data_IF_333307387152
#
_entry.id   IF_333307387152
#
_cell.length_a   1.000
_cell.length_b   1.000
_cell.length_c   1.000
_cell.angle_alpha   90.00
_cell.angle_beta   90.00
_cell.angle_gamma   90.00
#
_symmetry.space_group_name_H-M   'P 1'
#
loop_
_entity.id
_entity.type
_entity.pdbx_description
1 polymer ?
#
# COMPACT_ATOMS: atom_id res chain seq x y z
N UNK A 1 6.28 -4.87 -0.06
CA UNK A 1 5.54 -4.09 -1.03
C UNK A 1 4.41 -4.95 -1.33
N UNK A 2 2.65 -3.84 -0.68
CA UNK A 2 1.65 -4.91 -1.24
C UNK A 2 1.34 -3.40 -2.37
N UNK A 3 0.66 -4.09 -3.72
CA UNK A 3 -0.46 -2.83 -4.19
C UNK A 3 -1.78 -2.78 -3.63
N UNK A 4 -2.09 -2.23 -3.22
CA UNK A 4 -3.66 -1.73 -2.81
C UNK A 4 -4.76 -0.66 -3.40
N UNK A 5 -6.31 -0.93 -3.37
CA UNK A 5 -6.60 0.07 -3.62
C UNK A 5 -7.53 0.50 -2.77
N UNK A 6 -7.54 1.71 -2.69
CA UNK A 6 -8.28 2.83 -1.77
C UNK A 6 -9.33 3.91 -2.49
N UNK A 7 -10.73 4.06 -2.56
CA UNK A 7 -11.67 5.05 -3.26
C UNK A 7 -11.45 4.65 -4.66
N UNK A 8 -10.66 3.57 -5.00
CA UNK A 8 -10.86 3.09 -6.69
C UNK A 8 -9.33 3.71 -7.16
N UNK A 9 -8.62 4.45 -6.27
CA UNK A 9 -7.18 4.58 -6.64
C UNK A 9 -6.01 3.28 -6.20
N UNK A 10 -4.92 2.85 -6.82
CA UNK A 10 -4.62 1.37 -6.94
C UNK A 10 -2.95 2.59 -6.64
N UNK A 11 -2.16 1.55 -5.43
CA UNK A 11 -1.19 2.55 -5.13
C UNK A 11 -0.40 1.36 -4.58
N UNK A 12 1.16 1.17 -4.64
CA UNK A 12 2.25 0.28 -4.06
C UNK A 12 2.62 0.98 -2.52
N UNK A 13 2.55 0.28 -1.97
CA UNK A 13 3.55 0.82 -0.38
C UNK A 13 3.52 -0.39 0.27
N UNK A 14 4.49 0.33 1.85
CA UNK A 14 4.63 -1.03 2.20
C UNK A 14 3.44 -1.24 3.62
N UNK A 15 3.05 -2.60 3.77
CA UNK A 15 2.00 -2.70 4.53
C UNK A 15 2.60 -3.15 5.84
N UNK A 16 1.93 -2.40 6.94
CA UNK A 16 2.02 -2.63 8.21
C UNK A 16 0.54 -3.14 8.91
N UNK A 17 0.31 -4.17 9.43
CA UNK A 17 -1.23 -4.66 10.29
C UNK A 17 -0.98 -4.10 11.50
N UNK A 18 -1.50 -3.19 12.45
CA UNK A 18 -1.15 -3.59 13.99
C UNK A 18 -2.85 -3.88 14.22
N UNK A 19 -3.05 -3.53 15.46
CA UNK A 19 -4.40 -4.60 16.21
C UNK A 19 -5.32 -3.64 16.05
N UNK A 20 -5.56 -1.99 16.06
CA UNK A 20 -6.19 -1.14 15.93
C UNK A 20 -5.83 -0.55 14.79
N UNK A 21 -5.38 -0.45 13.93
CA UNK A 21 -4.81 0.26 12.15
C UNK A 21 -3.95 -0.67 11.15
N UNK A 22 -4.29 -0.20 10.25
CA UNK A 22 -3.06 -0.11 9.00
C UNK A 22 -2.40 0.67 9.18
N UNK A 23 -1.34 0.75 8.62
CA UNK A 23 0.12 1.66 8.61
C UNK A 23 0.59 1.78 7.08
N UNK A 24 -0.03 2.48 5.77
CA UNK A 24 0.82 2.20 4.44
C UNK A 24 1.37 3.45 4.14
N UNK A 25 2.36 2.65 4.24
CA UNK A 25 4.12 3.16 4.85
C UNK A 25 4.96 3.96 3.11
N UNK A 26 5.25 4.78 2.67
CA UNK A 26 6.03 4.87 1.49
C UNK A 26 7.39 4.28 1.73
N UNK A 27 8.47 4.05 0.94
CA UNK A 27 9.77 4.28 1.07
C UNK A 27 10.47 5.04 0.90
N UNK A 28 9.38 6.39 0.64
CA UNK A 28 10.21 7.50 0.54
C UNK A 28 10.25 8.85 1.43
N UNK A 29 11.01 8.85 2.27
CA UNK A 29 10.74 9.77 3.62
C UNK A 29 9.71 11.21 3.00
N UNK A 30 9.82 11.71 2.17
CA UNK A 30 9.20 12.76 1.69
C UNK A 30 8.27 13.04 1.82
N UNK A 31 7.64 11.80 1.70
CA UNK A 31 5.87 11.02 1.53
C UNK A 31 5.55 10.79 3.27
N UNK A 32 4.21 11.04 3.81
CA UNK A 32 3.65 11.07 4.70
C UNK A 32 2.82 8.99 4.64
N UNK A 33 3.31 8.56 5.65
CA UNK A 33 2.37 6.88 5.97
C UNK A 33 0.73 7.23 5.90
N UNK A 34 0.10 7.20 5.27
CA UNK A 34 -1.21 6.91 5.43
C UNK A 34 -1.56 5.76 6.28
N UNK A 35 -2.48 6.44 7.26
CA UNK A 35 -2.95 5.41 8.25
C UNK A 35 -4.82 5.25 8.49
N UNK A 36 -4.95 4.13 8.40
CA UNK A 36 -6.41 3.56 8.52
C UNK A 36 -6.92 3.04 9.57
N UNK A 37 -8.07 3.47 10.27
CA UNK A 37 -8.02 3.26 12.04
C UNK A 37 -9.51 2.40 11.95
N UNK A 38 -9.80 1.24 12.65
CA UNK A 38 -10.92 0.60 12.77
C UNK A 38 -11.69 0.31 11.68
N UNK A 39 -12.62 0.97 10.87
CA UNK A 39 -13.83 0.86 9.96
C UNK A 39 -13.27 1.21 9.05
N UNK A 40 -12.41 2.27 9.24
CA UNK A 40 -11.79 2.61 7.37
C UNK A 40 -10.36 1.79 7.43
N UNK A 41 -10.37 0.54 8.07
CA UNK A 41 -9.42 -0.09 7.82
C UNK A 41 -10.04 -1.05 6.32
N UNK A 42 -11.53 -1.32 6.42
CA UNK A 42 -11.96 -2.40 5.31
C UNK A 42 -12.04 -1.85 3.56
N UNK A 43 -11.72 -0.24 4.02
CA UNK A 43 -11.70 0.43 2.63
C UNK A 43 -10.11 0.09 2.09
N UNK A 44 -9.28 -0.30 2.34
CA UNK A 44 -8.28 -1.10 1.60
C UNK A 44 -8.04 -2.44 1.26
N UNK A 45 -8.37 -2.09 -0.05
CA UNK A 45 -8.24 -3.77 -0.81
C UNK A 45 -6.98 -3.75 -1.24
N UNK A 46 -6.34 -5.49 -0.59
CA UNK A 46 -5.10 -5.62 -1.21
C UNK A 46 -5.40 -6.48 -2.24
N UNK A 47 -4.59 -5.97 -3.49
CA UNK A 47 -4.39 -6.35 -4.75
C UNK A 47 -3.69 -7.34 -5.21
N UNK A 48 -2.28 -7.64 -4.73
CA UNK A 48 -0.66 -8.64 -4.59
C UNK A 48 -0.19 -8.03 -4.12
N UNK A 49 0.66 -8.96 -3.98
CA UNK A 49 2.01 -8.56 -3.60
C UNK A 49 3.12 -8.25 -4.32
N UNK A 50 3.87 -7.33 -4.43
CA UNK A 50 4.95 -7.20 -5.39
C UNK A 50 6.21 -8.25 -5.46
N UNK A 51 6.36 -8.60 -6.13
CA UNK A 51 7.07 -10.06 -6.00
C UNK A 51 8.59 -9.25 -7.00
N UNK A 52 8.99 -8.70 -7.45
CA UNK A 52 9.60 -8.38 -8.46
C UNK A 52 9.43 -6.79 -9.22
N UNK A 53 10.35 -6.38 -9.70
CA UNK A 53 10.96 -5.19 -10.46
C UNK A 53 11.49 -5.29 -12.00
N UNK A 54 10.83 -4.73 -12.71
CA UNK A 54 11.15 -4.58 -14.27
C UNK A 54 11.55 -3.72 -14.61
N UNK A 55 12.82 -3.23 -15.04
CA UNK A 55 13.56 -1.95 -15.46
C UNK A 55 14.08 -2.28 -16.61
N UNK A 56 13.65 -1.12 -17.57
CA UNK A 56 14.21 -1.38 -19.14
C UNK A 56 13.62 -1.98 -19.81
N UNK A 57 12.68 -2.82 -19.90
CA UNK A 57 11.52 -3.24 -20.16
C UNK A 57 11.40 -3.13 -21.81
N UNK A 58 12.62 -3.57 -22.77
CA UNK A 58 12.51 -3.63 -24.45
C UNK A 58 11.33 -4.46 -24.79
N UNK A 59 10.72 -3.77 -26.23
CA UNK A 59 9.65 -4.18 -27.03
C UNK A 59 10.52 -5.75 -27.86
#
# INVERSE_FOLDING_TARGET
MAAFRIDNEATLKRVYLHPDYVELRPENPAYDSIIRRKEEMNDVYIEGLAVGLCRGIQE
#
